data_IF_362791774606
#
_entry.id   IF_362791774606
#
_cell.length_a   1.000
_cell.length_b   1.000
_cell.length_c   1.000
_cell.angle_alpha   90.00
_cell.angle_beta   90.00
_cell.angle_gamma   90.00
#
_symmetry.space_group_name_H-M   'P 1'
#
loop_
_entity.id
_entity.type
_entity.pdbx_description
1 polymer ?
#
# COMPACT_ATOMS: atom_id res chain seq x y z
N UNK A 1 -24.66 -7.09 37.65
CA UNK A 1 -23.90 -5.93 37.93
C UNK A 1 -22.82 -5.70 36.81
N UNK A 2 -23.68 -4.74 34.99
CA UNK A 2 -23.05 -4.74 34.27
C UNK A 2 -23.01 -2.82 34.28
N UNK A 3 -21.51 -2.66 34.20
CA UNK A 3 -21.81 -1.13 34.14
C UNK A 3 -21.45 -0.99 32.75
N UNK A 4 -22.34 -0.39 31.54
CA UNK A 4 -22.04 0.05 30.82
C UNK A 4 -21.70 1.49 30.96
N UNK A 5 -20.37 1.91 29.68
CA UNK A 5 -20.03 3.34 29.60
C UNK A 5 -20.87 4.00 28.33
N UNK A 6 -21.82 4.89 28.53
CA UNK A 6 -21.51 6.10 27.47
C UNK A 6 -20.91 6.35 27.12
N UNK A 7 -20.60 6.34 25.64
CA UNK A 7 -19.76 7.31 24.74
C UNK A 7 -20.61 8.59 24.94
N UNK A 8 -19.44 9.82 25.17
CA UNK A 8 -20.35 11.13 25.23
C UNK A 8 -19.84 11.77 23.70
N UNK A 9 -21.11 12.05 23.35
CA UNK A 9 -20.53 13.09 21.37
C UNK A 9 -20.52 14.26 21.87
N UNK A 10 -19.57 14.83 20.96
CA UNK A 10 -18.88 16.51 21.32
C UNK A 10 -19.92 17.01 20.89
N UNK A 11 -20.78 18.17 20.74
CA UNK A 11 -21.37 18.87 20.55
C UNK A 11 -20.76 19.81 19.14
N UNK A 12 -21.49 20.58 18.05
CA UNK A 12 -21.25 21.18 17.21
C UNK A 12 -22.06 22.24 17.21
N UNK A 13 -21.10 23.92 17.06
CA UNK A 13 -22.20 25.26 17.18
C UNK A 13 -22.83 25.17 15.95
N UNK A 14 -24.31 25.94 16.14
CA UNK A 14 -25.25 26.19 15.47
C UNK A 14 -24.58 27.31 14.32
N UNK A 15 -25.35 27.25 13.32
CA UNK A 15 -25.29 28.54 12.07
C UNK A 15 -25.90 29.69 12.56
N UNK A 16 -25.79 30.67 12.05
CA UNK A 16 -26.18 31.88 12.11
C UNK A 16 -27.39 32.11 10.73
N UNK A 17 -28.73 31.94 10.99
CA UNK A 17 -29.61 32.38 9.64
C UNK A 17 -29.04 34.24 9.34
N UNK A 18 -29.27 34.12 7.92
CA UNK A 18 -29.02 35.56 7.61
C UNK A 18 -29.82 35.43 6.51
N UNK A 19 -31.19 36.06 6.52
CA UNK A 19 -31.85 36.67 6.03
C UNK A 19 -32.29 36.73 4.21
N UNK A 20 -32.92 36.05 3.70
CA UNK A 20 -32.86 36.50 1.75
C UNK A 20 -33.84 37.43 1.51
N UNK A 21 -33.20 38.40 0.87
CA UNK A 21 -33.58 39.70 0.11
C UNK A 21 -33.25 39.89 -1.49
N UNK A 22 -34.23 39.50 -1.57
CA UNK A 22 -34.19 39.13 -3.16
C UNK A 22 -34.08 40.30 -3.98
N UNK A 23 -33.09 41.14 -4.80
CA UNK A 23 -33.12 41.85 -6.01
C UNK A 23 -32.40 41.85 -7.11
N UNK A 24 -33.20 41.10 -8.38
CA UNK A 24 -33.08 41.80 -9.60
C UNK A 24 -31.68 41.75 -10.42
N UNK A 25 -31.45 40.88 -11.41
CA UNK A 25 -30.73 41.40 -12.45
C UNK A 25 -29.60 42.12 -12.64
N UNK A 26 -28.95 40.62 -13.01
CA UNK A 26 -27.70 41.51 -14.86
C UNK A 26 -27.24 39.84 -14.76
N UNK A 27 -26.68 39.25 -15.46
CA UNK A 27 -25.30 38.88 -16.30
C UNK A 27 -25.22 39.69 -17.41
N UNK A 28 -23.96 39.92 -17.40
CA UNK A 28 -23.35 38.74 -18.70
C UNK A 28 -21.49 38.41 -18.27
N UNK A 29 -21.37 37.37 -19.04
CA UNK A 29 -20.16 36.73 -18.84
C UNK A 29 -19.16 37.83 -18.92
N UNK A 30 -18.57 37.29 -17.88
CA UNK A 30 -16.62 37.62 -17.84
C UNK A 30 -15.94 37.18 -16.49
N UNK A 31 -15.78 35.95 -16.95
CA UNK A 31 -14.78 34.77 -15.71
C UNK A 31 -14.18 33.46 -16.15
N UNK A 32 -13.72 33.45 -17.26
CA UNK A 32 -13.14 32.13 -17.59
C UNK A 32 -12.02 31.88 -18.11
N UNK A 33 -10.80 33.20 -17.66
CA UNK A 33 -9.68 33.41 -18.35
C UNK A 33 -8.58 33.18 -17.37
N UNK A 34 -8.91 33.26 -16.05
CA UNK A 34 -7.91 33.17 -14.91
C UNK A 34 -7.27 31.93 -14.34
N UNK A 35 -7.65 30.59 -15.19
CA UNK A 35 -7.38 29.43 -14.14
C UNK A 35 -6.78 28.59 -14.69
N UNK A 36 -6.09 29.03 -16.14
CA UNK A 36 -5.39 27.98 -17.13
C UNK A 36 -3.72 28.71 -17.54
N UNK A 37 -3.10 29.92 -16.45
CA UNK A 37 -2.33 30.60 -17.26
C UNK A 37 -1.09 30.53 -16.06
N UNK A 38 -0.78 29.36 -15.52
CA UNK A 38 0.19 28.79 -14.66
C UNK A 38 1.08 27.65 -14.93
N UNK A 39 1.05 26.58 -16.05
CA UNK A 39 0.68 25.50 -16.29
C UNK A 39 1.82 24.96 -17.45
N UNK A 40 2.00 26.22 -18.29
CA UNK A 40 2.97 26.56 -19.44
C UNK A 40 4.06 27.59 -19.13
N UNK A 41 5.52 27.15 -18.20
CA UNK A 41 6.62 27.81 -18.39
C UNK A 41 7.67 27.07 -17.18
N UNK A 42 8.19 25.91 -17.82
CA UNK A 42 9.52 25.85 -16.85
C UNK A 42 9.80 24.48 -17.43
N UNK A 43 9.72 24.08 -18.65
CA UNK A 43 10.78 22.72 -19.33
C UNK A 43 12.01 22.95 -20.08
N UNK A 44 13.04 23.33 -18.94
CA UNK A 44 14.72 22.85 -19.54
C UNK A 44 15.20 22.67 -18.70
N UNK A 45 16.22 21.72 -18.72
CA UNK A 45 17.03 21.05 -17.83
C UNK A 45 18.42 21.09 -17.39
N UNK A 46 18.47 21.39 -15.51
CA UNK A 46 19.69 21.97 -15.27
C UNK A 46 20.33 20.51 -14.20
N UNK A 47 20.88 19.70 -15.37
CA UNK A 47 21.69 19.17 -14.36
C UNK A 47 22.96 19.57 -13.87
N UNK A 48 23.00 20.02 -12.36
CA UNK A 48 23.95 20.49 -11.70
C UNK A 48 24.13 20.06 -10.44
N UNK A 49 25.22 19.30 -9.91
CA UNK A 49 25.12 18.31 -8.41
C UNK A 49 25.15 19.70 -7.25
N UNK A 50 24.13 19.33 -6.52
CA UNK A 50 23.66 19.89 -5.41
C UNK A 50 24.62 19.15 -4.12
N UNK A 51 25.72 19.38 -3.89
CA UNK A 51 26.37 19.25 -2.92
C UNK A 51 24.98 19.04 -1.73
N UNK A 52 24.94 17.92 -0.95
CA UNK A 52 24.28 17.76 0.05
C UNK A 52 25.43 17.71 1.64
N UNK A 53 25.20 18.67 1.96
CA UNK A 53 25.64 19.22 3.01
C UNK A 53 24.71 19.09 4.44
N UNK A 54 25.15 17.16 4.63
CA UNK A 54 24.32 16.94 5.52
C UNK A 54 25.21 17.05 6.77
N UNK A 55 25.42 17.58 7.88
CA UNK A 55 25.54 17.52 9.02
C UNK A 55 25.76 15.79 9.53
N UNK A 56 26.30 15.34 9.08
CA UNK A 56 26.27 13.66 9.89
C UNK A 56 28.01 13.74 10.00
N UNK A 57 28.27 13.68 11.34
CA UNK A 57 29.52 13.42 11.82
C UNK A 57 30.65 13.23 11.20
N UNK A 58 31.86 14.27 10.84
CA UNK A 58 32.99 13.75 9.65
C UNK A 58 33.45 13.81 10.80
N UNK A 59 34.32 12.16 10.43
CA UNK A 59 36.13 11.86 11.21
C UNK A 59 37.08 12.82 10.35
N UNK A 60 38.26 13.02 10.75
CA UNK A 60 38.79 13.58 9.97
C UNK A 60 39.91 12.94 9.57
N UNK A 61 39.48 12.89 8.05
CA UNK A 61 40.22 11.64 6.89
C UNK A 61 41.70 12.14 6.08
N UNK A 62 41.89 13.33 6.57
CA UNK A 62 42.75 14.20 5.75
C UNK A 62 44.12 14.21 5.82
N UNK A 63 44.31 13.91 7.34
CA UNK A 63 46.00 13.80 7.84
C UNK A 63 46.34 12.46 7.59
N UNK A 64 45.36 11.71 7.10
CA UNK A 64 46.09 10.29 7.19
C UNK A 64 46.43 9.79 5.90
N UNK A 65 46.12 10.09 4.64
CA UNK A 65 46.32 9.73 3.55
C UNK A 65 48.03 10.39 3.13
N UNK A 66 48.60 11.65 3.67
CA UNK A 66 49.83 11.86 3.82
C UNK A 66 50.83 11.12 4.31
N UNK A 67 50.20 10.63 5.58
CA UNK A 67 51.24 9.76 6.41
C UNK A 67 51.41 8.29 6.13
N UNK A 68 50.29 7.65 5.30
CA UNK A 68 49.78 6.44 4.57
C UNK A 68 51.18 6.26 3.64
N UNK A 69 51.42 6.98 2.72
CA UNK A 69 51.92 7.31 1.27
C UNK A 69 53.35 7.38 1.83
N UNK A 70 53.53 7.93 2.94
CA UNK A 70 55.74 8.22 3.48
C UNK A 70 55.55 6.99 4.02
N UNK A 71 54.76 6.36 4.52
CA UNK A 71 54.83 4.82 5.31
C UNK A 71 55.14 3.63 5.02
N UNK A 72 54.05 3.86 3.60
CA UNK A 72 54.64 2.73 2.35
C UNK A 72 55.70 2.92 1.78
N UNK A 73 55.88 3.86 0.99
CA UNK A 73 57.54 3.97 0.24
C UNK A 73 58.68 3.55 1.20
N UNK A 74 58.35 3.45 2.65
CA UNK A 74 59.29 3.14 4.03
C UNK A 74 59.47 1.53 4.67
N UNK A 75 58.20 1.12 3.68
CA UNK A 75 58.37 -0.20 4.26
C UNK A 75 58.84 -0.94 2.78
N UNK A 76 58.72 -0.76 1.64
CA UNK A 76 59.14 -1.46 0.26
C UNK A 76 60.53 -0.94 -0.23
N UNK A 77 61.11 -0.41 0.79
CA UNK A 77 62.47 -0.42 0.34
C UNK A 77 63.54 -1.29 1.32
N UNK A 78 63.22 -1.96 2.79
CA UNK A 78 63.99 -2.34 3.54
C UNK A 78 64.68 -3.54 3.02
N UNK A 79 64.25 -3.97 1.85
CA UNK A 79 64.51 -5.64 1.63
C UNK A 79 65.70 -6.13 0.32
N UNK A 80 67.10 -5.37 0.38
CA UNK A 80 68.20 -5.55 -0.01
C UNK A 80 69.36 -5.57 1.23
N UNK A 81 69.74 -6.74 1.71
CA UNK A 81 71.25 -6.95 2.34
C UNK A 81 72.21 -7.32 1.64
N UNK A 82 72.92 -6.96 1.40
CA UNK A 82 74.20 -7.46 0.98
C UNK A 82 74.69 -8.42 1.63
N UNK A 83 75.37 -9.43 0.61
CA UNK A 83 76.00 -10.22 0.91
C UNK A 83 77.77 -10.09 1.79
N UNK A 84 78.37 -10.51 2.53
CA UNK A 84 79.46 -10.18 2.74
C UNK A 84 80.12 -10.85 4.12
N UNK A 85 81.03 -11.47 3.85
CA UNK A 85 81.56 -12.05 5.32
C UNK A 85 81.65 -13.23 5.79
N UNK A 86 82.31 -14.23 6.09
CA UNK A 86 82.60 -15.21 6.48
C UNK A 86 82.82 -14.51 8.53
N UNK A 87 82.22 -15.78 9.04
CA UNK A 87 82.53 -16.52 10.43
C UNK A 87 81.72 -17.36 10.79
N UNK A 88 82.61 -18.56 11.22
CA UNK A 88 81.68 -19.50 12.32
C UNK A 88 80.72 -19.22 13.79
N UNK A 89 80.07 -20.11 13.72
CA UNK A 89 78.86 -20.02 15.15
C UNK A 89 77.87 -20.56 14.43
N UNK A 90 77.62 -21.64 15.17
CA UNK A 90 76.00 -22.35 15.65
C UNK A 90 75.53 -21.42 16.05
N UNK A 91 74.81 -20.55 16.28
CA UNK A 91 73.74 -19.82 17.03
C UNK A 91 72.45 -19.94 15.93
N UNK A 92 71.43 -20.49 16.79
CA UNK A 92 70.62 -20.68 15.45
C UNK A 92 69.54 -19.03 16.09
N UNK A 93 70.03 -17.91 14.97
CA UNK A 93 68.97 -16.44 15.10
C UNK A 93 67.77 -17.17 14.57
N UNK A 94 67.11 -16.59 15.71
CA UNK A 94 65.40 -16.94 15.03
C UNK A 94 65.42 -15.74 15.14
N UNK A 95 65.30 -15.33 13.61
CA UNK A 95 64.43 -14.34 12.89
C UNK A 95 63.58 -13.75 12.79
N UNK A 96 63.15 -12.86 13.45
CA UNK A 96 61.85 -12.55 14.18
C UNK A 96 60.47 -12.52 12.50
N UNK A 97 59.70 -13.31 13.12
CA UNK A 97 59.14 -13.56 11.85
C UNK A 97 58.15 -11.94 10.99
N UNK A 98 58.37 -12.09 9.75
CA UNK A 98 58.13 -11.01 9.38
C UNK A 98 56.44 -10.41 9.26
N UNK A 99 56.37 -9.67 9.22
CA UNK A 99 54.62 -8.97 9.50
C UNK A 99 54.03 -10.02 8.99
N UNK A 100 53.80 -10.29 7.73
CA UNK A 100 53.23 -11.20 6.93
C UNK A 100 53.08 -12.44 7.13
N UNK A 101 54.08 -13.02 8.17
CA UNK A 101 53.97 -14.68 8.97
C UNK A 101 53.43 -14.27 10.06
N UNK A 102 53.50 -13.21 10.69
CA UNK A 102 52.22 -13.08 11.54
C UNK A 102 50.88 -12.55 11.72
N UNK A 103 50.63 -11.94 10.44
CA UNK A 103 49.32 -11.43 9.69
C UNK A 103 48.92 -12.87 9.47
N UNK A 104 49.71 -13.73 9.00
CA UNK A 104 49.35 -15.12 8.23
C UNK A 104 49.07 -16.12 9.48
N UNK A 105 49.99 -15.91 10.21
CA UNK A 105 49.60 -17.08 11.36
C UNK A 105 48.14 -16.62 11.86
N UNK A 106 48.14 -15.20 12.30
CA UNK A 106 46.56 -14.68 13.07
C UNK A 106 45.26 -15.07 12.18
N UNK A 107 45.85 -14.86 10.83
CA UNK A 107 44.77 -14.93 9.51
C UNK A 107 44.06 -16.50 9.74
N UNK A 108 45.19 -17.70 9.74
CA UNK A 108 44.56 -18.64 9.83
C UNK A 108 44.42 -19.35 11.74
N UNK A 109 44.95 -18.93 12.29
CA UNK A 109 43.63 -18.75 13.31
C UNK A 109 42.43 -17.98 13.38
N UNK A 110 42.28 -17.32 13.25
CA UNK A 110 40.80 -16.50 13.27
C UNK A 110 39.97 -17.51 12.48
N UNK A 111 40.56 -18.09 11.06
CA UNK A 111 39.92 -19.24 10.21
C UNK A 111 39.11 -20.65 11.14
N UNK A 112 40.27 -20.76 11.61
CA UNK A 112 39.95 -22.00 12.35
C UNK A 112 39.20 -21.60 13.74
N UNK A 113 38.70 -20.56 14.05
CA UNK A 113 38.31 -20.09 15.41
C UNK A 113 36.91 -20.26 14.75
N UNK A 114 36.36 -19.79 13.69
CA UNK A 114 35.36 -19.77 13.14
C UNK A 114 35.05 -21.03 12.46
N UNK A 115 35.79 -21.64 12.08
CA UNK A 115 35.42 -23.33 11.84
C UNK A 115 35.34 -23.81 12.65
N UNK A 116 35.29 -23.86 14.12
CA UNK A 116 35.32 -24.72 14.83
C UNK A 116 33.69 -23.94 15.58
N UNK A 117 33.66 -22.74 15.67
CA UNK A 117 32.23 -21.84 15.98
C UNK A 117 30.99 -22.80 14.60
N UNK A 118 31.11 -22.56 13.77
CA UNK A 118 30.52 -23.24 12.48
C UNK A 118 30.26 -25.06 13.39
N UNK A 119 31.02 -25.30 13.39
CA UNK A 119 31.10 -26.62 13.93
C UNK A 119 30.78 -27.07 15.11
N UNK A 120 30.68 -26.57 15.67
CA UNK A 120 29.01 -26.59 17.25
C UNK A 120 28.21 -25.38 16.95
N UNK A 121 28.26 -24.99 16.32
CA UNK A 121 26.20 -24.64 15.47
C UNK A 121 25.96 -25.57 15.24
N UNK A 122 26.62 -26.06 14.09
CA UNK A 122 26.06 -27.59 13.23
C UNK A 122 25.54 -28.59 14.08
N UNK A 123 26.04 -28.72 15.09
CA UNK A 123 26.45 -30.00 16.20
C UNK A 123 24.90 -29.64 17.17
N UNK A 124 25.14 -28.17 18.05
CA UNK A 124 23.91 -27.60 18.23
C UNK A 124 22.67 -27.25 17.49
N UNK A 125 22.70 -27.50 16.33
CA UNK A 125 21.30 -27.59 15.71
C UNK A 125 20.52 -28.65 15.44
N UNK A 126 21.52 -29.67 15.05
CA UNK A 126 20.96 -31.21 14.98
C UNK A 126 20.89 -31.62 16.56
N UNK A 127 20.82 -31.36 17.49
CA UNK A 127 20.77 -31.66 18.70
C UNK A 127 18.99 -30.67 19.11
N UNK A 128 19.18 -30.08 18.88
CA UNK A 128 17.82 -29.41 18.81
C UNK A 128 17.14 -28.32 17.77
N UNK A 129 16.85 -29.18 16.19
CA UNK A 129 16.10 -29.20 15.30
C UNK A 129 15.06 -28.06 15.33
N UNK A 130 14.32 -27.55 16.39
CA UNK A 130 13.20 -26.64 16.52
C UNK A 130 13.78 -25.71 16.82
N UNK A 131 14.72 -25.23 17.53
CA UNK A 131 15.17 -23.95 17.94
C UNK A 131 16.13 -23.60 17.04
N UNK A 132 17.23 -24.26 16.24
CA UNK A 132 17.67 -24.29 14.81
C UNK A 132 16.70 -23.62 13.92
N UNK A 133 15.62 -23.89 13.99
CA UNK A 133 14.99 -23.32 13.10
C UNK A 133 14.51 -22.16 13.08
N UNK A 134 13.80 -21.64 14.56
CA UNK A 134 13.31 -20.95 14.94
C UNK A 134 14.39 -19.32 14.74
N UNK A 135 15.42 -19.88 15.10
CA UNK A 135 17.23 -18.63 14.86
C UNK A 135 16.84 -17.82 13.05
N UNK A 136 17.33 -19.65 12.33
CA UNK A 136 17.50 -19.38 11.05
C UNK A 136 15.72 -19.06 10.42
N UNK A 137 14.53 -19.14 10.87
CA UNK A 137 13.59 -18.38 10.70
C UNK A 137 13.59 -16.53 11.08
N UNK A 138 14.18 -16.58 11.89
CA UNK A 138 14.31 -15.01 12.36
C UNK A 138 15.09 -14.27 12.13
N UNK A 139 16.63 -15.62 11.54
CA UNK A 139 17.45 -14.20 11.21
C UNK A 139 17.07 -14.41 9.17
N UNK A 140 16.89 -15.44 8.77
CA UNK A 140 16.32 -14.86 7.63
C UNK A 140 15.13 -14.14 7.64
N UNK A 141 14.38 -14.35 8.13
CA UNK A 141 12.90 -13.53 8.13
C UNK A 141 13.61 -11.89 8.05
N UNK A 142 14.36 -11.60 9.08
CA UNK A 142 15.05 -10.24 9.29
C UNK A 142 15.99 -9.63 8.51
N UNK A 143 16.58 -10.69 7.34
CA UNK A 143 17.50 -10.09 6.32
C UNK A 143 16.53 -9.64 4.98
N UNK A 144 15.14 -10.99 5.13
CA UNK A 144 14.33 -10.39 4.18
C UNK A 144 13.80 -8.98 4.17
N UNK A 145 12.95 -8.58 5.90
CA UNK A 145 12.50 -7.47 6.04
C UNK A 145 13.45 -6.41 5.48
N UNK A 146 14.69 -6.74 5.48
CA UNK A 146 15.84 -5.33 5.24
C UNK A 146 15.88 -5.68 4.11
N UNK A 147 15.91 -6.94 3.01
CA UNK A 147 16.36 -6.67 1.65
C UNK A 147 14.46 -6.04 0.80
N UNK A 148 13.78 -6.11 1.64
CA UNK A 148 12.16 -5.90 1.23
C UNK A 148 11.64 -4.19 1.71
N UNK A 149 12.92 -3.69 2.47
CA UNK A 149 12.36 -2.49 2.85
C UNK A 149 11.99 -1.27 2.08
N UNK A 150 11.23 -0.84 1.94
CA UNK A 150 10.76 0.00 1.24
C UNK A 150 11.25 1.51 1.02
N UNK A 151 12.10 2.10 -0.31
CA UNK A 151 12.61 3.59 -0.17
C UNK A 151 11.27 4.52 -0.36
N UNK A 152 11.85 5.79 -0.22
CA UNK A 152 11.46 7.06 -0.12
C UNK A 152 10.61 7.11 -1.62
N UNK A 153 11.54 6.40 -2.92
CA UNK A 153 11.22 6.25 -4.44
C UNK A 153 10.13 5.12 -4.48
N UNK A 154 9.66 3.89 -4.06
CA UNK A 154 8.99 3.52 -3.86
C UNK A 154 7.43 3.87 -3.17
N UNK A 155 7.81 4.63 -2.45
CA UNK A 155 6.71 5.41 -1.56
C UNK A 155 6.09 7.00 -2.80
N UNK A 156 6.90 7.25 -3.58
CA UNK A 156 6.87 8.65 -4.71
C UNK A 156 5.82 7.69 -5.71
N UNK A 157 6.38 6.43 -6.35
CA UNK A 157 6.02 6.14 -7.22
C UNK A 157 4.55 4.99 -7.19
N UNK A 158 4.27 4.91 -5.29
CA UNK A 158 3.06 4.35 -5.17
C UNK A 158 1.73 5.33 -5.10
N UNK A 159 2.26 5.83 -4.64
CA UNK A 159 1.49 7.67 -4.60
C UNK A 159 1.07 8.15 -5.58
N UNK A 160 2.10 8.28 -6.56
CA UNK A 160 1.68 8.84 -8.33
C UNK A 160 0.56 7.77 -9.13
N UNK A 161 1.53 6.55 -8.92
CA UNK A 161 0.66 5.30 -8.95
C UNK A 161 -1.02 5.37 -8.67
N UNK A 162 -1.17 5.36 -7.67
CA UNK A 162 -2.66 5.49 -6.75
C UNK A 162 -2.96 6.72 -7.52
N UNK A 163 -2.63 7.98 -7.57
CA UNK A 163 -3.24 9.02 -7.97
C UNK A 163 -3.65 9.30 -9.11
N UNK A 164 -2.91 8.10 -10.01
CA UNK A 164 -3.64 7.88 -11.51
C UNK A 164 -4.91 7.25 -11.80
N UNK A 165 -4.53 6.30 -10.49
CA UNK A 165 -6.32 5.33 -10.69
C UNK A 165 -7.19 5.91 -10.42
N UNK A 166 -6.48 6.97 -9.67
CA UNK A 166 -8.09 7.93 -9.06
C UNK A 166 -8.77 8.87 -9.83
N UNK A 167 -7.69 9.31 -10.42
CA UNK A 167 -8.02 9.91 -11.84
C UNK A 167 -8.36 9.47 -12.70
N UNK A 168 -8.46 8.07 -13.23
CA UNK A 168 -9.87 7.50 -14.15
C UNK A 168 -10.95 7.31 -13.91
N UNK A 169 -11.29 7.48 -12.23
CA UNK A 169 -12.66 7.25 -11.65
C UNK A 169 -13.35 8.50 -12.05
N UNK A 170 -14.85 8.38 -11.78
CA UNK A 170 -15.29 9.66 -11.90
C UNK A 170 -15.88 10.31 -10.76
N UNK A 171 -15.79 11.82 -10.64
CA UNK A 171 -16.40 12.26 -9.27
C UNK A 171 -17.34 11.38 -8.18
N UNK A 172 -18.42 11.07 -8.32
CA UNK A 172 -19.16 10.20 -8.08
C UNK A 172 -19.11 8.93 -7.73
N UNK A 173 -18.74 8.27 -8.11
CA UNK A 173 -17.74 7.00 -7.19
C UNK A 173 -16.88 6.76 -6.56
N UNK A 174 -16.32 7.67 -6.94
CA UNK A 174 -14.73 7.80 -6.62
C UNK A 174 -14.71 8.21 -4.21
N UNK A 175 -14.25 7.47 -3.78
CA UNK A 175 -14.54 7.02 -1.92
C UNK A 175 -13.97 8.32 -1.43
N UNK A 176 -14.36 9.26 -1.38
CA UNK A 176 -13.64 10.75 -0.56
C UNK A 176 -12.99 10.71 -0.03
N UNK A 177 -12.77 9.41 1.50
CA UNK A 177 -11.59 9.31 2.39
C UNK A 177 -10.51 8.94 2.00
N UNK A 178 -10.68 8.35 0.68
CA UNK A 178 -9.69 8.25 -0.07
C UNK A 178 -8.84 9.18 -1.12
N UNK A 179 -9.64 9.88 -1.59
CA UNK A 179 -9.31 11.08 -2.69
C UNK A 179 -8.79 12.11 -1.65
N UNK A 180 -9.54 12.55 -0.11
CA UNK A 180 -9.25 13.28 0.75
C UNK A 180 -7.44 13.06 1.61
N UNK A 181 -7.53 11.73 1.45
CA UNK A 181 -5.93 10.80 1.96
C UNK A 181 -4.89 11.47 0.92
N UNK A 182 -5.00 11.04 -0.39
CA UNK A 182 -4.37 11.29 -1.52
C UNK A 182 -4.16 12.75 -1.86
N UNK A 183 -5.24 13.45 -1.97
CA UNK A 183 -4.77 15.30 -1.90
C UNK A 183 -4.00 15.62 -0.82
N UNK A 184 -3.74 15.18 0.30
CA UNK A 184 -3.44 15.37 1.76
C UNK A 184 -2.03 15.05 1.40
N UNK A 185 -1.52 14.04 0.76
CA UNK A 185 -0.56 13.53 0.83
C UNK A 185 0.46 14.78 -0.24
N UNK A 186 -0.06 14.09 -1.90
CA UNK A 186 0.33 15.35 -2.52
C UNK A 186 0.60 16.89 -2.48
N UNK A 187 -0.42 17.35 -1.27
CA UNK A 187 -0.40 18.80 -0.90
C UNK A 187 0.82 18.75 0.16
N UNK A 188 1.38 17.87 1.09
CA UNK A 188 2.57 17.77 1.58
C UNK A 188 3.87 17.65 1.18
N UNK A 189 3.68 16.67 -0.45
CA UNK A 189 4.64 16.48 -1.16
C UNK A 189 4.57 17.81 -2.08
N UNK A 190 4.01 18.54 -2.52
CA UNK A 190 4.70 19.49 -3.08
C UNK A 190 4.98 20.90 -2.25
N UNK A 191 5.19 20.52 -0.72
CA UNK A 191 5.41 21.12 0.23
C UNK A 191 6.78 20.91 0.96
N UNK A 192 7.11 20.07 0.28
CA UNK A 192 8.65 19.31 1.25
C UNK A 192 8.64 18.70 2.06
N UNK A 193 7.21 18.22 2.99
CA UNK A 193 6.78 18.25 4.02
C UNK A 193 6.94 16.95 4.61
N UNK A 194 7.04 15.77 3.26
CA UNK A 194 7.24 14.25 3.54
C UNK A 194 8.19 13.93 3.70
N UNK A 195 8.51 13.33 4.79
CA UNK A 195 9.93 12.52 4.81
C UNK A 195 9.69 11.29 5.42
N UNK A 196 10.64 10.24 4.57
CA UNK A 196 10.98 9.02 5.14
C UNK A 196 12.39 8.55 5.43
N UNK A 197 12.23 7.48 6.29
CA UNK A 197 13.30 7.00 7.30
C UNK A 197 13.08 6.19 6.99
N UNK A 198 13.73 4.92 6.77
CA UNK A 198 14.23 3.68 7.09
C UNK A 198 14.53 3.12 8.16
N UNK A 199 13.99 2.09 9.27
CA UNK A 199 14.29 1.54 10.40
C UNK A 199 14.66 0.11 10.52
N UNK A 200 15.41 -0.01 8.85
CA UNK A 200 16.31 -1.38 8.64
C UNK A 200 14.61 -2.40 8.47
N UNK A 201 14.08 -2.98 9.13
CA UNK A 201 13.21 -3.63 8.63
C UNK A 201 11.97 -3.58 8.05
N UNK A 202 11.69 -2.00 8.36
CA UNK A 202 10.43 -1.48 8.13
C UNK A 202 10.90 0.35 7.86
N UNK A 203 10.01 0.86 6.96
CA UNK A 203 9.75 2.33 6.80
C UNK A 203 8.91 3.17 7.21
N UNK A 204 9.10 4.00 7.24
CA UNK A 204 7.78 4.99 7.75
C UNK A 204 8.56 5.97 7.03
N UNK A 205 6.44 6.77 6.77
CA UNK A 205 6.34 8.16 6.36
C UNK A 205 5.80 9.11 6.98
N UNK A 206 6.36 10.28 7.27
CA UNK A 206 5.66 10.97 8.23
C UNK A 206 5.80 12.36 8.03
N UNK A 207 4.81 13.06 8.35
CA UNK A 207 4.30 14.70 8.29
C UNK A 207 5.86 15.49 8.86
N UNK A 208 6.17 16.31 8.48
CA UNK A 208 7.67 17.28 8.93
C UNK A 208 6.45 18.68 9.12
N UNK A 209 6.91 19.35 10.30
CA UNK A 209 5.97 20.92 10.52
C UNK A 209 6.70 21.93 9.03
N UNK A 210 7.76 21.70 8.59
CA UNK A 210 8.73 22.52 7.60
C UNK A 210 9.22 21.73 6.78
N UNK A 211 9.40 22.43 5.87
CA UNK A 211 10.31 21.77 4.65
C UNK A 211 11.85 21.98 5.50
N UNK A 212 12.67 20.76 4.17
CA UNK A 212 14.19 21.04 4.55
C UNK A 212 14.99 22.21 4.93
N UNK A 213 14.64 22.59 3.26
CA UNK A 213 15.52 23.85 3.26
C UNK A 213 14.90 24.97 3.89
N UNK A 214 14.01 25.11 5.13
CA UNK A 214 13.21 26.26 5.70
C UNK A 214 14.39 26.29 6.75
N UNK A 215 14.83 27.64 6.64
CA UNK A 215 15.93 27.90 7.59
C UNK A 215 15.46 28.85 8.73
N UNK A 216 14.35 28.76 8.59
CA UNK A 216 13.52 30.10 9.51
C UNK A 216 13.57 30.03 10.92
N UNK A 217 13.94 30.80 11.98
CA UNK A 217 14.45 30.39 13.61
C UNK A 217 13.30 29.25 13.95
N UNK A 218 11.56 29.31 13.30
CA UNK A 218 10.87 28.75 14.08
C UNK A 218 10.84 26.99 13.26
N UNK A 219 11.42 26.95 12.36
CA UNK A 219 12.22 25.50 12.14
C UNK A 219 12.99 25.09 12.80
N UNK A 220 14.02 25.93 13.06
CA UNK A 220 15.42 25.20 13.59
C UNK A 220 15.50 25.74 15.30
N UNK A 221 14.23 26.05 15.41
CA UNK A 221 14.86 25.85 17.52
C UNK A 221 14.09 24.83 17.61
N UNK A 222 15.12 24.28 18.85
CA UNK A 222 14.69 23.06 19.31
C UNK A 222 13.43 22.70 20.44
N UNK A 223 13.28 24.04 21.18
CA UNK A 223 12.50 24.08 21.51
C UNK A 223 10.97 24.34 21.22
N UNK A 224 10.61 24.65 19.71
CA UNK A 224 9.56 24.09 18.86
C UNK A 224 9.04 23.11 18.29
N UNK A 225 10.27 22.43 18.00
CA UNK A 225 10.54 21.07 17.48
C UNK A 225 9.54 19.87 18.30
N UNK A 226 8.31 19.00 17.21
CA UNK A 226 7.53 18.44 18.16
C UNK A 226 8.08 17.06 18.86
N UNK A 227 7.21 17.00 19.87
CA UNK A 227 8.08 15.82 20.73
C UNK A 227 7.79 14.58 20.71
N UNK A 228 8.52 13.97 20.98
CA UNK A 228 8.57 12.49 20.60
C UNK A 228 7.34 11.95 20.60
N UNK A 229 6.37 12.53 21.87
CA UNK A 229 5.34 11.72 22.28
C UNK A 229 3.95 12.02 21.03
N UNK A 230 4.19 13.16 20.46
CA UNK A 230 3.16 13.35 19.23
C UNK A 230 3.42 12.91 17.98
N UNK A 231 5.06 11.96 18.21
CA UNK A 231 5.57 11.58 16.75
C UNK A 231 4.78 10.42 16.27
N UNK A 232 3.53 9.68 16.75
CA UNK A 232 2.65 8.82 16.42
C UNK A 232 1.44 9.50 15.44
N UNK A 233 1.21 10.49 16.13
CA UNK A 233 0.22 10.69 15.27
C UNK A 233 0.50 11.70 14.05
N UNK A 234 1.82 11.63 13.76
CA UNK A 234 1.87 12.36 12.40
C UNK A 234 2.50 11.36 11.37
N UNK A 235 2.52 9.44 11.80
CA UNK A 235 3.11 8.71 10.84
C UNK A 235 1.64 9.18 9.52
N UNK A 236 2.15 9.15 8.88
CA UNK A 236 1.04 8.55 7.73
C UNK A 236 1.17 7.68 6.84
N UNK A 237 2.42 6.86 6.71
CA UNK A 237 2.01 5.46 5.91
C UNK A 237 3.13 4.61 7.04
N UNK A 238 3.28 3.53 6.72
CA UNK A 238 4.42 2.20 7.28
C UNK A 238 4.67 1.32 6.06
N UNK A 239 5.67 1.44 5.48
CA UNK A 239 6.50 0.35 4.84
C UNK A 239 6.92 -0.95 5.30
N UNK A 240 6.42 -1.92 5.17
CA UNK A 240 6.62 -3.32 5.33
C UNK A 240 6.13 -4.39 4.80
N UNK A 241 7.75 -5.08 4.00
CA UNK A 241 7.87 -5.86 2.98
C UNK A 241 7.10 -5.72 1.65
N UNK A 242 8.21 -4.81 1.10
CA UNK A 242 8.16 -4.18 -0.06
C UNK A 242 6.77 -3.20 -0.42
N UNK A 243 5.90 -3.57 0.57
CA UNK A 243 4.88 -2.98 0.42
C UNK A 243 4.44 -1.39 1.34
N UNK A 244 3.10 -0.75 0.55
CA UNK A 244 2.85 0.88 1.65
C UNK A 244 1.64 0.55 1.92
N UNK A 245 1.55 -0.19 3.42
CA UNK A 245 0.41 -0.94 3.74
C UNK A 245 -0.72 -0.01 4.63
N UNK A 246 -0.62 1.47 4.72
CA UNK A 246 -2.07 2.53 4.42
C UNK A 246 -1.93 2.82 3.47
N UNK A 247 -1.45 3.63 2.56
CA UNK A 247 -1.97 4.13 0.83
C UNK A 247 -2.97 2.59 0.03
N UNK A 248 -2.29 1.35 0.47
CA UNK A 248 -2.62 0.14 0.01
C UNK A 248 -4.08 -0.05 0.32
N UNK A 249 -4.27 0.15 1.59
CA UNK A 249 -5.63 -0.13 2.82
C UNK A 249 -6.20 0.83 2.33
N UNK A 250 -5.85 2.32 2.22
CA UNK A 250 -6.78 3.43 1.25
C UNK A 250 -6.97 3.14 0.25
N UNK A 251 -6.37 2.77 -0.84
CA UNK A 251 -6.81 2.62 -2.01
C UNK A 251 -7.70 1.11 -2.39
N UNK A 252 -7.76 0.45 -1.76
CA UNK A 252 -8.41 -1.18 -1.92
C UNK A 252 -9.98 -1.04 -2.45
N UNK A 253 -10.39 0.08 -1.56
CA UNK A 253 -12.04 -0.02 -2.11
C UNK A 253 -12.33 1.64 -2.72
N UNK A 254 -10.93 2.01 -3.55
CA UNK A 254 -11.45 3.31 -4.07
C UNK A 254 -12.62 4.29 -4.72
N UNK A 255 -12.98 2.86 -5.52
CA UNK A 255 -13.97 2.82 -6.48
C UNK A 255 -15.56 2.75 -6.01
N UNK A 256 -15.88 3.13 -4.35
CA UNK A 256 -16.97 2.70 -3.76
C UNK A 256 -17.26 3.96 -3.00
N UNK A 257 -18.32 4.72 -3.17
CA UNK A 257 -18.66 5.48 -2.66
C UNK A 257 -19.73 5.28 -1.61
N UNK A 258 -19.31 5.23 -0.19
CA UNK A 258 -20.77 4.94 0.49
C UNK A 258 -21.67 5.99 0.48
N UNK A 259 -21.31 7.04 0.53
CA UNK A 259 -22.66 7.99 0.29
C UNK A 259 -23.74 8.21 -0.74
N UNK A 260 -23.35 7.89 -1.63
CA UNK A 260 -24.55 7.16 -2.17
C UNK A 260 -25.12 5.81 -2.12
N UNK A 261 -24.90 4.97 -0.99
CA UNK A 261 -26.09 4.15 -0.56
C UNK A 261 -26.39 4.47 1.15
N UNK A 262 -26.20 5.60 1.64
CA UNK A 262 -27.23 6.05 2.72
C UNK A 262 -28.57 5.65 2.26
N UNK A 263 -29.27 5.96 1.55
CA UNK A 263 -30.56 5.69 1.18
C UNK A 263 -30.93 4.15 1.47
N UNK A 264 -30.44 3.05 1.21
CA UNK A 264 -30.71 1.96 1.75
C UNK A 264 -30.44 1.45 2.92
N UNK A 265 -31.81 0.56 3.63
CA UNK A 265 -31.34 -0.04 4.50
C UNK A 265 -30.07 -0.81 4.99
N UNK A 266 -29.79 -1.06 6.29
CA UNK A 266 -28.59 -1.56 6.80
C UNK A 266 -28.67 -2.70 6.23
N UNK A 267 -28.68 -3.66 5.96
CA UNK A 267 -29.08 -5.11 5.62
C UNK A 267 -28.48 -4.90 3.55
N UNK A 268 -28.68 -4.26 2.99
CA UNK A 268 -28.11 -3.91 2.03
C UNK A 268 -27.37 -2.85 1.67
N UNK A 269 -26.40 -2.69 2.69
CA UNK A 269 -25.01 -1.17 2.64
C UNK A 269 -23.95 -2.50 2.65
N UNK A 270 -24.26 -3.67 3.83
CA UNK A 270 -22.86 -4.45 3.98
C UNK A 270 -22.83 -5.80 2.66
N UNK A 271 -21.60 -5.49 2.20
CA UNK A 271 -20.73 -6.43 1.01
C UNK A 271 -20.50 -7.33 1.67
N UNK A 272 -20.70 -8.58 1.73
CA UNK A 272 -20.10 -9.96 1.44
C UNK A 272 -19.44 -10.49 0.30
N UNK A 273 -17.88 -11.17 1.05
CA UNK A 273 -17.03 -11.78 0.01
C UNK A 273 -17.58 -12.84 -0.98
N UNK A 274 -18.36 -13.22 -0.44
CA UNK A 274 -19.43 -14.46 -1.14
C UNK A 274 -20.40 -13.87 -2.25
N UNK A 275 -20.58 -12.26 -1.88
CA UNK A 275 -21.85 -11.58 -2.78
C UNK A 275 -20.84 -10.79 -3.65
N UNK A 276 -19.39 -11.37 -4.38
CA UNK A 276 -18.69 -10.48 -5.43
C UNK A 276 -18.43 -11.78 -5.97
N UNK A 277 -18.33 -13.24 -5.49
CA UNK A 277 -18.32 -13.87 -6.78
C UNK A 277 -19.64 -14.42 -7.81
N UNK A 278 -19.25 -14.24 -9.04
CA UNK A 278 -20.89 -14.44 -9.54
C UNK A 278 -21.56 -15.66 -9.44
N UNK A 279 -20.30 -17.03 -9.60
CA UNK A 279 -20.98 -18.62 -9.61
C UNK A 279 -21.96 -18.83 -9.29
N UNK A 280 -22.57 -17.98 -8.00
CA UNK A 280 -23.21 -18.65 -7.35
C UNK A 280 -25.12 -17.82 -8.16
N UNK A 281 -24.73 -16.44 -8.92
CA UNK A 281 -25.85 -15.95 -9.27
C UNK A 281 -26.08 -16.02 -11.09
N UNK A 282 -25.34 -16.90 -11.76
CA UNK A 282 -24.84 -17.78 -12.99
C UNK A 282 -25.75 -18.74 -12.89
N UNK A 283 -25.14 -19.67 -11.83
CA UNK A 283 -25.92 -21.10 -11.47
C UNK A 283 -27.43 -20.81 -11.44
N UNK A 284 -27.91 -19.52 -10.36
CA UNK A 284 -29.07 -19.64 -10.08
C UNK A 284 -29.60 -19.37 -11.52
N UNK A 285 -29.09 -18.06 -12.60
CA UNK A 285 -30.01 -17.23 -13.63
C UNK A 285 -30.21 -18.62 -14.66
N UNK A 286 -29.61 -20.00 -14.29
CA UNK A 286 -29.40 -21.19 -15.40
C UNK A 286 -31.04 -21.98 -15.13
N UNK A 287 -31.03 -22.11 -13.90
CA UNK A 287 -32.27 -22.57 -13.12
C UNK A 287 -33.26 -22.12 -13.50
N UNK A 288 -33.89 -20.65 -14.14
CA UNK A 288 -35.09 -20.26 -14.13
C UNK A 288 -35.18 -20.77 -15.93
N UNK A 289 -34.00 -21.06 -16.86
CA UNK A 289 -34.60 -21.75 -18.07
C UNK A 289 -34.80 -23.44 -17.94
N UNK A 290 -35.04 -23.83 -16.87
CA UNK A 290 -35.28 -25.35 -16.76
C UNK A 290 -36.91 -25.81 -17.05
N UNK A 291 -37.27 -26.43 -17.80
CA UNK A 291 -38.61 -26.17 -17.94
C UNK A 291 -39.33 -26.85 -16.88
N UNK A 292 -40.55 -26.21 -16.58
CA UNK A 292 -41.69 -26.52 -15.21
C UNK A 292 -42.32 -27.93 -16.07
N UNK A 293 -41.81 -29.03 -15.11
CA UNK A 293 -42.08 -30.33 -14.99
C UNK A 293 -44.05 -30.25 -14.15
N UNK A 294 -44.78 -30.49 -15.30
CA UNK A 294 -46.34 -30.64 -14.42
C UNK A 294 -46.18 -32.15 -14.28
N UNK A 295 -47.27 -32.28 -13.01
CA UNK A 295 -47.46 -33.24 -12.84
C UNK A 295 -48.52 -34.20 -13.41
N UNK A 296 -48.90 -34.90 -13.60
CA UNK A 296 -50.03 -36.14 -14.34
C UNK A 296 -51.33 -35.15 -14.10
N UNK A 297 -51.38 -35.29 -12.86
CA UNK A 297 -52.80 -34.72 -11.98
C UNK A 297 -53.16 -33.24 -12.90
N UNK A 298 -52.08 -32.62 -13.50
CA UNK A 298 -52.20 -31.31 -13.34
C UNK A 298 -52.62 -31.22 -15.07
N UNK A 299 -51.79 -32.20 -15.73
CA UNK A 299 -52.07 -32.40 -17.37
C UNK A 299 -53.29 -32.54 -17.29
N UNK A 300 -54.02 -33.73 -16.13
CA UNK A 300 -55.45 -34.26 -16.64
C UNK A 300 -56.46 -33.38 -16.38
N UNK A 301 -56.46 -32.24 -15.29
CA UNK A 301 -56.91 -31.50 -14.67
C UNK A 301 -57.08 -30.93 -16.00
N UNK A 302 -55.78 -29.74 -16.89
CA UNK A 302 -55.87 -28.67 -17.66
C UNK A 302 -56.49 -29.71 -18.86
N UNK A 303 -56.33 -30.83 -19.36
CA UNK A 303 -57.05 -31.45 -20.40
C UNK A 303 -58.40 -31.74 -19.80
N UNK A 304 -59.32 -32.11 -18.65
CA UNK A 304 -60.58 -31.66 -18.52
C UNK A 304 -61.02 -30.43 -18.61
N UNK A 305 -60.26 -29.34 -18.18
CA UNK A 305 -60.96 -28.09 -18.28
C UNK A 305 -61.12 -27.76 -19.70
N UNK A 306 -60.23 -28.10 -20.61
CA UNK A 306 -60.53 -28.00 -21.83
C UNK A 306 -61.24 -28.59 -22.90
N UNK A 307 -61.47 -29.93 -22.26
CA UNK A 307 -62.74 -30.87 -23.24
C UNK A 307 -63.97 -30.43 -22.43
N UNK A 308 -64.32 -29.65 -21.06
CA UNK A 308 -65.03 -29.10 -21.02
C UNK A 308 -65.59 -27.49 -21.26
N UNK A 309 -64.51 -26.93 -21.85
CA UNK A 309 -64.68 -25.15 -22.54
C UNK A 309 -64.85 -26.10 -23.93
N UNK A 310 -64.31 -27.03 -24.35
CA UNK A 310 -65.03 -27.40 -25.55
C UNK A 310 -66.21 -28.06 -26.12
N UNK A 311 -67.21 -28.55 -25.29
CA UNK A 311 -68.26 -29.00 -24.98
C UNK A 311 -69.24 -28.00 -24.28
N UNK A 312 -68.94 -26.89 -23.62
CA UNK A 312 -70.06 -25.96 -23.78
C UNK A 312 -69.94 -25.01 -24.91
N UNK A 313 -68.73 -25.02 -25.85
CA UNK A 313 -68.46 -24.42 -26.97
C UNK A 313 -69.95 -24.89 -28.15
N UNK A 314 -69.98 -26.24 -28.32
CA UNK A 314 -70.57 -26.94 -28.91
C UNK A 314 -71.91 -27.11 -28.73
N UNK A 315 -72.44 -26.68 -27.04
CA UNK A 315 -73.64 -26.83 -26.95
C UNK A 315 -74.31 -25.27 -27.14
N UNK A 316 -73.25 -24.30 -27.01
CA UNK A 316 -73.78 -22.82 -27.81
C UNK A 316 -73.57 -22.87 -29.30
N UNK A 317 -72.99 -23.34 -30.08
CA UNK A 317 -73.32 -23.56 -30.87
C UNK A 317 -74.54 -23.91 -31.93
N UNK A 318 -75.01 -25.46 -30.65
CA UNK A 318 -76.19 -26.09 -31.51
C UNK A 318 -77.19 -25.26 -31.04
N UNK A 319 -77.39 -24.60 -29.44
CA UNK A 319 -78.23 -23.62 -29.33
C UNK A 319 -78.17 -22.11 -30.40
N UNK A 320 -77.34 -22.05 -31.06
CA UNK A 320 -78.00 -21.02 -32.22
C UNK A 320 -78.11 -21.40 -33.04
N UNK A 321 -77.68 -22.50 -33.41
CA UNK A 321 -78.18 -23.68 -34.78
C UNK A 321 -79.81 -23.57 -34.62
N UNK A 322 -79.93 -24.21 -33.49
CA UNK A 322 -81.80 -24.45 -33.13
C UNK A 322 -82.11 -23.43 -33.48
N UNK A 323 -82.10 -22.21 -32.89
CA UNK A 323 -82.54 -21.02 -32.69
C UNK A 323 -82.36 -20.29 -33.93
N UNK A 324 -81.52 -20.47 -34.81
CA UNK A 324 -81.82 -19.93 -36.33
C UNK A 324 -82.82 -21.08 -37.16
N UNK A 325 -83.24 -22.39 -36.86
CA UNK A 325 -84.05 -23.35 -37.38
C UNK A 325 -85.31 -23.05 -37.23
N UNK A 326 -85.51 -22.58 -35.95
CA UNK A 326 -86.70 -22.30 -34.95
C UNK A 326 -86.89 -20.51 -36.21
N UNK A 327 -86.83 -19.33 -35.80
CA UNK A 327 -86.95 -18.24 -36.56
C UNK A 327 -87.02 -18.64 -38.18
N UNK A 328 -86.44 -19.72 -38.69
CA UNK A 328 -86.68 -20.10 -40.05
C UNK A 328 -87.94 -21.17 -39.94
N UNK A 329 -88.40 -21.77 -39.50
CA UNK A 329 -89.96 -22.55 -39.32
C UNK A 329 -90.97 -21.57 -39.14
N UNK A 330 -90.79 -20.22 -38.40
CA UNK A 330 -91.73 -19.04 -37.99
C UNK A 330 -91.87 -18.08 -39.06
N UNK A 331 -91.15 -17.98 -40.24
CA UNK A 331 -91.41 -17.26 -41.05
C UNK A 331 -92.08 -17.26 -42.28
N UNK A 332 -92.17 -19.04 -42.74
CA UNK A 332 -93.37 -19.90 -43.77
C UNK A 332 -95.11 -19.89 -43.10
#
# INVERSE_FOLDING_TARGET
MLRARACVRPAYPSEPTLHATATSGASPALGLRNYFRHLALAQQPLCAPVHSDAMLFRWPTERRERMAAAALKRFWSGGRSEAGGEASGAATVVAKPGVWARLGTWTRALLRDYAEACRDAAAAARARPGRAAVYVGLLGGAAACCALAPSEATFEEALLDASGSLLLLAPATRNRHSEAFLQRLLWLRGRGRLRHVNLGFCSLVYEAPFDAQASLYQARCRYLQPRWIDFPGRVLDVGFVGRWWILENRMRDCDINDDEFLHLPAHLRVVGPHQLHSEANERLFEEKYKPVVLTDDQVDQALWEEQVLQKEKKDRLALSEADSLVQSAVST
#
